data_IF_309459641044
#
_entry.id   IF_309459641044
#
_cell.length_a   1.000
_cell.length_b   1.000
_cell.length_c   1.000
_cell.angle_alpha   90.00
_cell.angle_beta   90.00
_cell.angle_gamma   90.00
#
_symmetry.space_group_name_H-M   'P 1'
#
loop_
_entity.id
_entity.type
_entity.pdbx_description
1 polymer ?
#
# COMPACT_ATOMS: atom_id res chain seq x y z
N UNK A 1 -13.49 -3.50 -27.34
CA UNK A 1 -11.89 -3.21 -28.26
C UNK A 1 -11.43 -4.41 -29.24
N UNK A 2 -10.84 -4.36 -30.47
CA UNK A 2 -10.58 -5.00 -31.09
C UNK A 2 -8.56 -5.99 -30.05
N UNK A 3 -8.26 -6.61 -30.24
CA UNK A 3 -7.12 -6.56 -29.43
C UNK A 3 -6.25 -5.97 -30.43
N UNK A 4 -5.44 -5.07 -30.29
CA UNK A 4 -3.97 -4.86 -31.18
C UNK A 4 -2.93 -5.98 -30.98
N UNK A 5 -2.34 -6.45 -32.22
CA UNK A 5 -1.56 -7.62 -32.05
C UNK A 5 -0.04 -7.08 -31.21
N UNK A 6 0.26 -6.25 -31.16
CA UNK A 6 1.45 -5.56 -30.58
C UNK A 6 1.30 -5.41 -29.04
N UNK A 7 0.00 -5.33 -28.44
CA UNK A 7 0.34 -5.28 -27.29
C UNK A 7 0.35 -6.57 -26.41
N UNK A 8 0.64 -7.56 -27.18
CA UNK A 8 0.30 -9.53 -26.92
C UNK A 8 1.57 -10.19 -27.00
N UNK A 9 2.73 -9.74 -26.94
CA UNK A 9 4.05 -10.08 -27.70
C UNK A 9 4.34 -11.08 -26.70
N UNK A 10 4.38 -11.69 -25.38
CA UNK A 10 4.07 -13.07 -24.86
C UNK A 10 3.14 -14.33 -25.48
N UNK A 11 1.77 -13.99 -25.50
CA UNK A 11 1.18 -15.04 -26.33
C UNK A 11 1.05 -15.08 -27.67
N UNK A 12 1.85 -14.40 -28.52
CA UNK A 12 2.24 -14.17 -29.85
C UNK A 12 3.38 -15.54 -29.77
N UNK A 13 4.26 -14.96 -29.05
CA UNK A 13 5.85 -15.76 -29.15
C UNK A 13 5.42 -17.34 -28.79
N UNK A 14 4.41 -17.47 -27.91
CA UNK A 14 3.76 -18.68 -27.64
C UNK A 14 3.51 -19.57 -28.52
N UNK A 15 2.05 -19.17 -29.20
CA UNK A 15 1.63 -19.66 -30.16
C UNK A 15 2.97 -19.56 -31.51
N UNK A 16 3.42 -18.83 -31.39
CA UNK A 16 4.38 -19.28 -32.85
C UNK A 16 6.17 -19.80 -32.25
N UNK A 17 5.74 -20.35 -31.09
CA UNK A 17 6.99 -21.42 -30.28
C UNK A 17 6.92 -23.08 -31.05
N UNK A 18 5.56 -23.24 -31.86
CA UNK A 18 5.92 -24.44 -32.10
C UNK A 18 6.00 -24.30 -33.88
N UNK A 19 6.95 -23.14 -34.47
CA UNK A 19 7.61 -22.99 -35.80
C UNK A 19 7.37 -22.33 -36.14
N UNK A 20 7.37 -21.83 -37.52
CA UNK A 20 6.55 -21.26 -38.75
C UNK A 20 5.84 -22.09 -39.42
N UNK A 21 5.18 -21.50 -40.14
CA UNK A 21 4.30 -22.06 -41.29
C UNK A 21 4.79 -21.65 -42.65
N UNK A 22 4.74 -22.46 -43.75
CA UNK A 22 5.85 -22.47 -44.87
C UNK A 22 3.99 -22.38 -46.31
N UNK A 23 3.66 -21.52 -46.83
CA UNK A 23 2.66 -21.56 -47.51
C UNK A 23 3.37 -21.13 -49.33
N UNK A 24 3.03 -21.78 -50.38
CA UNK A 24 3.59 -21.86 -51.56
C UNK A 24 5.37 -20.98 -51.69
N UNK A 25 6.26 -21.17 -50.43
CA UNK A 25 7.53 -21.02 -50.10
C UNK A 25 7.48 -20.05 -49.35
N UNK A 26 6.35 -19.29 -49.16
CA UNK A 26 6.63 -17.87 -47.84
C UNK A 26 6.15 -18.56 -47.20
N UNK A 27 6.80 -17.82 -45.81
CA UNK A 27 7.13 -18.05 -44.42
C UNK A 27 6.13 -17.08 -43.73
N UNK A 28 5.41 -17.49 -42.96
CA UNK A 28 4.40 -16.77 -41.63
C UNK A 28 4.90 -17.28 -40.64
N UNK A 29 4.33 -16.26 -39.48
CA UNK A 29 3.90 -16.59 -37.99
C UNK A 29 2.64 -17.13 -38.00
N UNK A 30 2.87 -17.60 -37.07
CA UNK A 30 1.13 -18.63 -36.84
C UNK A 30 0.18 -17.80 -35.53
N UNK A 31 0.51 -16.67 -34.78
CA UNK A 31 0.30 -15.99 -34.14
C UNK A 31 -0.41 -14.50 -35.12
N UNK A 32 0.05 -14.20 -36.53
CA UNK A 32 0.28 -12.81 -37.38
C UNK A 32 -0.77 -13.82 -38.19
N UNK A 33 -0.94 -15.06 -38.84
CA UNK A 33 -2.12 -15.54 -39.70
C UNK A 33 -3.29 -15.47 -38.49
N UNK A 34 -3.09 -16.09 -37.42
CA UNK A 34 -4.47 -15.79 -36.59
C UNK A 34 -5.27 -14.67 -35.79
N UNK A 35 -4.22 -13.47 -36.09
CA UNK A 35 -4.40 -12.52 -36.03
C UNK A 35 -5.07 -11.83 -37.37
N UNK A 36 -4.43 -12.17 -38.43
CA UNK A 36 -4.97 -11.82 -39.83
C UNK A 36 -6.00 -11.92 -40.68
N UNK A 37 -6.26 -13.29 -40.13
CA UNK A 37 -7.47 -13.98 -41.07
C UNK A 37 -8.22 -14.23 -40.57
N UNK A 38 -8.11 -14.56 -38.75
CA UNK A 38 -9.26 -14.62 -37.64
C UNK A 38 -9.14 -14.12 -36.46
N UNK A 39 -9.31 -13.19 -36.32
CA UNK A 39 -9.03 -12.13 -35.46
C UNK A 39 -10.45 -12.66 -34.10
N UNK A 40 -11.39 -13.21 -34.41
CA UNK A 40 -12.46 -13.36 -33.04
C UNK A 40 -11.26 -15.32 -32.77
N UNK A 41 -11.12 -15.99 -33.55
CA UNK A 41 -10.59 -17.19 -33.17
C UNK A 41 -8.86 -16.46 -31.94
N UNK A 42 -8.13 -15.66 -32.62
CA UNK A 42 -7.09 -14.65 -31.93
C UNK A 42 -7.71 -14.36 -30.54
N UNK A 43 -8.56 -13.78 -30.46
CA UNK A 43 -9.20 -13.18 -29.21
C UNK A 43 -9.60 -14.24 -28.49
N UNK A 44 -10.54 -15.26 -28.88
CA UNK A 44 -10.57 -15.89 -27.81
C UNK A 44 -9.70 -17.09 -27.41
N UNK A 45 -8.70 -17.30 -28.01
CA UNK A 45 -7.40 -18.02 -27.46
C UNK A 45 -6.76 -16.89 -26.91
N UNK A 46 -6.66 -15.88 -27.14
CA UNK A 46 -5.42 -14.53 -25.53
C UNK A 46 -6.64 -14.77 -24.54
N UNK A 47 -8.14 -14.80 -24.85
CA UNK A 47 -8.56 -14.69 -23.49
C UNK A 47 -8.18 -16.38 -22.79
N UNK A 48 -8.07 -17.02 -23.27
CA UNK A 48 -8.06 -18.38 -22.84
C UNK A 48 -7.02 -18.38 -22.24
N UNK A 49 -6.34 -18.36 -23.28
CA UNK A 49 -4.64 -18.56 -22.43
C UNK A 49 -4.14 -17.27 -21.13
N UNK A 50 -4.81 -15.90 -21.43
CA UNK A 50 -4.69 -15.06 -20.48
C UNK A 50 -5.18 -15.80 -19.14
N UNK A 51 -6.23 -16.47 -19.07
CA UNK A 51 -7.17 -17.17 -17.86
C UNK A 51 -6.81 -17.91 -17.22
N UNK A 52 -5.43 -19.19 -18.26
CA UNK A 52 -5.05 -19.83 -18.06
C UNK A 52 -3.74 -19.27 -17.10
N UNK A 53 -2.92 -18.68 -17.45
CA UNK A 53 -1.77 -17.71 -17.27
C UNK A 53 -2.38 -17.15 -15.81
N UNK A 54 -3.55 -16.73 -15.42
CA UNK A 54 -4.04 -15.70 -14.33
C UNK A 54 -4.59 -17.34 -13.11
N UNK A 55 -4.66 -18.79 -13.68
CA UNK A 55 -4.76 -19.47 -13.31
C UNK A 55 -3.30 -20.19 -12.17
N UNK A 56 -2.75 -20.40 -13.56
CA UNK A 56 -1.36 -21.18 -12.82
C UNK A 56 -0.62 -19.52 -11.97
N UNK A 57 -0.47 -18.32 -12.01
CA UNK A 57 -0.22 -17.42 -11.05
C UNK A 57 -1.01 -17.44 -9.89
N UNK A 58 -1.93 -17.82 -10.23
CA UNK A 58 -2.64 -18.33 -8.57
C UNK A 58 -2.76 -19.13 -7.61
N UNK A 59 -2.55 -20.16 -8.23
CA UNK A 59 -2.46 -21.76 -7.80
C UNK A 59 -0.51 -21.65 -7.36
N UNK A 60 0.30 -21.06 -8.03
CA UNK A 60 1.71 -20.86 -7.37
C UNK A 60 2.03 -20.04 -6.01
N UNK A 61 0.86 -18.85 -6.32
CA UNK A 61 1.15 -17.71 -5.26
C UNK A 61 -0.08 -18.86 -3.88
N UNK A 62 -0.89 -19.53 -3.93
CA UNK A 62 -1.72 -20.34 -2.97
C UNK A 62 -0.44 -21.08 -2.34
N UNK A 63 0.31 -21.75 -3.39
CA UNK A 63 1.10 -22.75 -2.45
C UNK A 63 2.24 -21.70 -2.24
N UNK A 64 2.66 -20.88 -2.59
CA UNK A 64 3.66 -19.69 -1.81
C UNK A 64 2.78 -19.80 -0.51
N UNK A 65 1.88 -19.18 -0.36
CA UNK A 65 1.31 -18.61 1.19
C UNK A 65 0.73 -19.82 1.84
N UNK A 66 0.44 -21.27 1.09
CA UNK A 66 -0.38 -21.89 1.98
C UNK A 66 0.14 -22.69 3.90
N UNK A 67 1.05 -22.16 3.99
CA UNK A 67 1.68 -22.58 5.42
C UNK A 67 1.46 -21.73 6.17
N UNK A 68 1.42 -20.02 5.24
CA UNK A 68 1.15 -18.84 6.11
C UNK A 68 -0.52 -18.99 6.27
N UNK A 69 -1.41 -19.15 5.64
CA UNK A 69 -2.60 -19.47 5.92
C UNK A 69 -3.07 -20.13 6.72
N UNK A 70 -2.32 -21.20 7.03
CA UNK A 70 -2.40 -22.02 8.20
C UNK A 70 -2.56 -21.97 9.77
N UNK A 71 -1.51 -20.29 9.43
CA UNK A 71 -1.21 -19.79 10.88
C UNK A 71 -2.46 -19.24 11.75
N UNK A 72 -2.81 -19.56 12.63
CA UNK A 72 -3.68 -18.99 13.45
C UNK A 72 -4.91 -19.06 12.96
N UNK A 73 -5.25 -17.81 12.52
CA UNK A 73 -6.78 -17.18 11.67
C UNK A 73 -6.70 -16.31 10.95
N UNK A 74 -5.77 -16.71 10.04
CA UNK A 74 -5.35 -16.06 8.49
C UNK A 74 -5.71 -16.52 7.61
N UNK A 75 -6.72 -17.88 7.38
CA UNK A 75 -7.21 -17.99 6.67
C UNK A 75 -8.83 -17.64 6.75
N UNK A 76 -9.42 -17.79 7.55
CA UNK A 76 -10.85 -16.99 7.54
C UNK A 76 -10.61 -15.58 7.67
N UNK A 77 -9.73 -14.71 7.98
CA UNK A 77 -9.43 -13.21 8.07
C UNK A 77 -9.03 -12.84 6.53
N UNK A 78 -8.40 -13.77 5.88
CA UNK A 78 -7.75 -13.89 4.37
C UNK A 78 -9.40 -13.80 3.42
N UNK A 79 -9.47 -14.84 3.52
CA UNK A 79 -10.90 -15.01 2.87
C UNK A 79 -11.86 -13.85 3.43
N UNK A 80 -12.21 -13.44 4.42
CA UNK A 80 -13.22 -12.28 4.03
C UNK A 80 -12.49 -11.18 3.48
N UNK A 81 -11.27 -10.45 4.02
CA UNK A 81 -10.59 -9.53 2.91
C UNK A 81 -10.89 -9.28 1.25
N UNK A 82 -10.53 -11.05 1.39
CA UNK A 82 -11.17 -10.97 -0.58
C UNK A 82 -12.47 -10.91 -0.76
N UNK A 83 -13.52 -10.73 0.33
CA UNK A 83 -14.55 -10.65 -0.01
C UNK A 83 -15.17 -9.73 -0.32
N UNK A 84 -14.40 -8.79 0.45
CA UNK A 84 -14.54 -6.86 0.91
C UNK A 84 -13.71 -6.17 -0.57
N UNK A 85 -12.61 -6.53 -0.76
CA UNK A 85 -11.87 -6.74 -2.37
C UNK A 85 -12.54 -6.71 -3.00
N UNK A 86 -13.24 -7.86 -3.44
CA UNK A 86 -14.02 -7.87 -4.84
C UNK A 86 -15.48 -6.87 -4.52
N UNK A 87 -16.03 -6.73 -3.41
CA UNK A 87 -16.85 -6.09 -3.43
C UNK A 87 -16.76 -4.17 -3.99
N UNK A 88 -15.18 -4.14 -4.11
CA UNK A 88 -14.57 -2.71 -4.23
C UNK A 88 -14.79 -1.91 -2.65
N UNK A 89 -14.79 -2.86 -1.22
CA UNK A 89 -14.94 -1.85 0.06
C UNK A 89 -14.01 -1.33 0.49
N UNK A 90 -12.67 -1.92 -0.15
CA UNK A 90 -11.35 -2.12 0.73
C UNK A 90 -10.49 -0.92 0.56
N UNK A 91 -9.98 -0.26 1.37
CA UNK A 91 -9.14 1.26 1.18
C UNK A 91 -7.54 0.54 2.20
N UNK A 92 -6.62 0.57 0.68
CA UNK A 92 -5.64 0.44 1.03
C UNK A 92 -4.99 1.54 1.83
N UNK A 93 -4.67 1.25 3.28
CA UNK A 93 -3.87 2.22 3.94
C UNK A 93 -1.87 1.85 4.06
N UNK A 94 -1.04 2.64 3.31
CA UNK A 94 -0.01 2.38 3.07
C UNK A 94 0.98 3.06 3.94
N UNK A 95 1.98 2.10 4.24
CA UNK A 95 3.17 2.79 5.25
C UNK A 95 4.57 2.47 4.09
N UNK A 96 5.74 3.05 4.77
CA UNK A 96 6.80 2.83 4.01
C UNK A 96 7.89 1.30 3.60
N UNK A 97 7.11 0.32 4.34
CA UNK A 97 7.42 -1.55 4.31
C UNK A 97 7.19 -1.27 2.91
N UNK A 98 6.09 -1.21 2.15
CA UNK A 98 5.47 -1.48 0.64
C UNK A 98 6.62 -0.19 -0.25
N UNK A 99 7.11 0.37 0.17
CA UNK A 99 8.13 1.47 -1.12
C UNK A 99 9.74 0.95 -0.75
N UNK A 100 10.14 0.41 0.64
CA UNK A 100 11.10 -0.19 0.45
C UNK A 100 11.83 -0.76 -0.19
N UNK A 101 10.98 -1.90 -1.29
CA UNK A 101 12.38 -2.37 -2.27
C UNK A 101 12.37 -1.12 -3.85
N UNK A 102 11.43 -0.25 -3.51
CA UNK A 102 11.88 1.03 -4.34
C UNK A 102 12.70 1.58 -3.90
N UNK A 103 13.71 1.23 -3.00
CA UNK A 103 15.39 1.97 -2.39
C UNK A 103 14.51 3.06 -1.35
N UNK A 104 12.91 2.85 -0.90
CA UNK A 104 13.08 4.43 -0.29
C UNK A 104 13.57 4.00 1.47
N UNK A 105 13.84 4.60 1.60
CA UNK A 105 14.12 4.34 3.49
C UNK A 105 12.91 4.45 4.41
N UNK A 106 13.25 3.73 5.39
CA UNK A 106 11.94 3.64 6.20
C UNK A 106 12.40 5.06 7.11
N UNK A 107 11.42 5.47 8.18
CA UNK A 107 10.92 7.10 8.60
C UNK A 107 12.40 6.98 9.54
N UNK A 108 12.31 5.57 10.31
CA UNK A 108 13.37 5.26 11.17
C UNK A 108 15.10 5.36 10.85
N UNK A 109 15.27 5.24 9.81
CA UNK A 109 16.65 5.37 9.31
C UNK A 109 16.55 6.21 8.53
N UNK A 110 16.07 7.65 8.31
CA UNK A 110 16.28 8.52 7.86
C UNK A 110 16.35 9.35 9.16
N UNK A 111 15.60 9.27 10.03
CA UNK A 111 16.15 10.47 11.40
C UNK A 111 17.53 9.88 11.97
N UNK A 112 17.86 8.72 11.98
CA UNK A 112 18.86 8.40 12.47
C UNK A 112 19.90 8.55 11.64
N UNK A 113 20.16 8.55 10.32
CA UNK A 113 21.03 9.01 9.25
C UNK A 113 21.08 10.92 9.38
N UNK A 114 20.11 11.50 9.21
CA UNK A 114 19.87 13.00 9.48
C UNK A 114 20.53 13.28 10.92
N UNK A 115 20.16 12.74 12.29
CA UNK A 115 20.67 12.99 13.10
C UNK A 115 22.01 12.70 13.30
N UNK A 116 22.90 11.63 12.43
CA UNK A 116 24.36 11.86 12.49
C UNK A 116 24.88 12.81 11.86
N UNK A 117 24.19 13.85 10.69
CA UNK A 117 24.82 14.40 10.31
C UNK A 117 24.86 15.60 11.34
N UNK A 118 24.32 16.26 12.38
CA UNK A 118 24.00 16.90 13.49
C UNK A 118 25.03 16.24 14.33
N UNK A 119 25.23 15.77 14.49
CA UNK A 119 26.62 14.87 15.51
C UNK A 119 25.06 14.38 16.72
N UNK A 120 23.96 14.10 16.81
CA UNK A 120 23.46 12.96 17.30
C UNK A 120 24.00 11.85 17.31
N UNK A 121 24.05 11.38 18.22
CA UNK A 121 24.29 9.69 18.47
C UNK A 121 23.47 8.70 17.99
N UNK A 122 23.77 8.06 17.46
CA UNK A 122 22.77 6.69 16.65
C UNK A 122 22.08 6.21 17.55
N UNK A 123 23.17 5.84 18.74
CA UNK A 123 22.86 4.21 19.43
C UNK A 123 20.97 5.22 20.52
N UNK A 124 21.61 6.20 20.82
CA UNK A 124 20.99 7.00 21.63
C UNK A 124 19.44 6.95 20.73
N UNK A 125 19.83 7.27 19.95
CA UNK A 125 18.85 7.75 18.43
C UNK A 125 17.56 6.70 18.47
N UNK A 126 18.21 5.44 18.04
CA UNK A 126 17.65 4.31 17.62
C UNK A 126 17.06 3.66 19.26
N UNK A 127 17.60 4.39 20.27
CA UNK A 127 16.97 3.71 21.61
C UNK A 127 15.91 4.37 21.66
N UNK A 128 15.82 5.97 21.64
CA UNK A 128 14.42 6.83 21.46
C UNK A 128 13.29 6.53 20.42
N UNK A 129 13.88 6.12 19.20
CA UNK A 129 12.84 5.89 18.02
C UNK A 129 12.37 4.36 18.67
N UNK A 130 12.35 3.37 18.98
CA UNK A 130 12.31 1.97 19.80
C UNK A 130 11.14 2.30 21.12
N UNK A 131 11.23 3.35 21.55
CA UNK A 131 10.52 4.02 22.61
C UNK A 131 9.14 4.53 22.22
N UNK A 132 9.26 4.66 20.58
CA UNK A 132 8.21 5.52 19.93
C UNK A 132 8.30 7.12 19.68
N UNK A 133 9.37 7.47 20.50
CA UNK A 133 9.49 9.06 20.50
C UNK A 133 10.02 9.78 18.92
N UNK A 134 9.18 9.29 18.09
CA UNK A 134 9.68 9.65 16.17
C UNK A 134 9.21 11.35 16.35
N UNK A 135 7.88 12.09 17.17
CA UNK A 135 7.89 13.29 16.94
C UNK A 135 8.99 13.87 17.78
N UNK A 136 9.44 13.65 19.10
CA UNK A 136 9.95 14.52 19.70
C UNK A 136 11.67 14.69 19.29
N UNK A 137 12.22 13.31 17.96
CA UNK A 137 13.39 13.53 17.15
C UNK A 137 13.38 14.11 16.63
N UNK A 138 12.11 14.02 15.54
CA UNK A 138 12.07 15.06 14.65
C UNK A 138 12.15 16.41 15.16
N UNK A 139 11.63 16.58 15.89
CA UNK A 139 11.57 18.04 16.73
C UNK A 139 13.23 18.58 17.04
N UNK A 140 13.58 17.75 17.54
CA UNK A 140 15.04 18.34 17.92
C UNK A 140 16.17 18.15 16.73
N UNK A 141 15.90 17.24 15.31
CA UNK A 141 16.27 17.74 14.22
C UNK A 141 16.06 19.08 13.77
N UNK A 142 14.80 19.20 13.65
CA UNK A 142 14.16 20.64 12.75
C UNK A 142 14.88 21.94 14.17
N UNK A 143 14.79 21.44 15.19
CA UNK A 143 15.68 22.85 16.42
C UNK A 143 17.13 23.01 15.68
N UNK A 144 17.88 21.56 15.46
CA UNK A 144 18.99 21.78 15.42
C UNK A 144 19.99 22.11 14.01
N UNK A 145 19.38 21.67 12.68
CA UNK A 145 19.45 22.03 11.27
C UNK A 145 18.46 23.28 10.93
N UNK A 146 17.29 23.90 11.54
CA UNK A 146 16.73 24.09 10.78
C UNK A 146 15.78 24.22 9.83
N UNK A 147 14.56 25.09 10.05
CA UNK A 147 13.80 23.81 8.61
C UNK A 147 13.75 23.92 7.62
N UNK A 148 14.77 24.55 7.22
CA UNK A 148 15.12 24.79 5.56
C UNK A 148 15.97 23.61 5.39
N UNK A 149 16.80 23.30 5.80
CA UNK A 149 17.87 22.09 5.72
C UNK A 149 16.98 20.62 6.10
N UNK A 150 16.38 20.88 7.01
CA UNK A 150 15.83 19.51 7.35
C UNK A 150 14.59 18.96 6.21
N UNK A 151 14.24 20.19 5.40
CA UNK A 151 13.39 20.14 4.64
C UNK A 151 13.81 19.94 3.24
N UNK A 152 15.13 20.09 2.94
CA UNK A 152 16.29 20.06 2.22
C UNK A 152 16.40 18.38 2.01
N UNK A 153 16.44 17.48 3.03
CA UNK A 153 16.86 16.40 3.29
C UNK A 153 15.98 15.49 3.26
N UNK A 154 14.49 15.55 3.43
CA UNK A 154 13.58 15.06 3.28
C UNK A 154 12.87 14.71 1.74
N UNK A 155 13.17 16.27 0.88
CA UNK A 155 13.47 16.44 -0.47
C UNK A 155 14.27 15.10 -0.95
N UNK A 156 15.35 15.31 -0.46
CA UNK A 156 16.28 14.31 -1.17
C UNK A 156 16.06 13.20 -1.03
N UNK A 157 15.68 12.82 0.06
CA UNK A 157 15.56 11.54 0.60
C UNK A 157 14.65 11.07 -0.04
N UNK A 158 13.28 11.53 0.09
CA UNK A 158 11.89 10.91 -0.88
C UNK A 158 11.18 11.03 -1.90
N UNK A 159 12.27 12.16 -2.84
CA UNK A 159 11.93 12.66 -4.05
C UNK A 159 12.83 11.66 -5.26
N UNK A 160 12.98 10.50 -4.91
CA UNK A 160 14.35 10.04 -5.94
C UNK A 160 13.46 8.96 -6.70
N UNK A 161 13.65 9.19 -7.97
CA UNK A 161 13.25 8.37 -9.25
C UNK A 161 13.65 6.96 -9.28
N UNK A 162 13.81 6.42 -8.61
CA UNK A 162 13.97 4.78 -8.20
C UNK A 162 12.87 3.87 -9.46
N UNK A 163 13.22 2.95 -9.86
CA UNK A 163 12.40 1.77 -10.71
C UNK A 163 11.35 1.11 -9.39
N UNK A 164 10.01 1.22 -10.04
CA UNK A 164 9.15 0.46 -9.12
C UNK A 164 9.25 -0.86 -9.22
N UNK A 165 9.09 -1.50 -7.82
CA UNK A 165 9.86 -3.34 -8.20
C UNK A 165 8.48 -3.27 -6.76
N UNK A 166 8.52 -5.10 -6.59
CA UNK A 166 7.33 -5.32 -5.19
C UNK A 166 6.44 -5.28 -5.12
N UNK A 167 5.85 -4.89 -3.89
CA UNK A 167 4.91 -5.17 -3.42
C UNK A 167 3.66 -3.80 -4.10
N UNK A 168 4.49 -2.98 -4.22
CA UNK A 168 3.99 -1.58 -4.35
C UNK A 168 2.79 -1.88 -5.65
N UNK A 169 3.61 -2.58 -6.80
CA UNK A 169 2.65 -2.81 -8.14
C UNK A 169 1.86 -3.91 -8.12
N UNK A 170 1.24 -4.21 -6.79
CA UNK A 170 0.05 -5.22 -6.57
C UNK A 170 -1.40 -4.09 -6.29
N UNK A 171 -1.12 -2.68 -5.48
CA UNK A 171 -1.49 -2.30 -4.96
C UNK A 171 -3.04 -1.40 -5.88
N UNK A 172 -2.62 -1.11 -7.41
CA UNK A 172 -3.43 -0.63 -8.56
C UNK A 172 -4.38 -1.71 -8.47
N UNK A 173 -4.72 -3.46 -8.43
CA UNK A 173 -5.19 -3.92 -8.62
C UNK A 173 -6.08 -4.40 -7.60
N UNK A 174 -5.85 -4.10 -6.40
CA UNK A 174 -6.72 -4.09 -5.31
C UNK A 174 -7.58 -3.31 -4.90
N UNK A 175 -7.50 -2.31 -5.60
CA UNK A 175 -8.15 -0.88 -5.48
C UNK A 175 -8.22 0.29 -7.02
N UNK A 176 -9.23 0.60 -7.41
CA UNK A 176 -9.36 1.65 -7.84
C UNK A 176 -9.87 2.88 -7.63
N UNK A 177 -10.02 3.00 -5.93
CA UNK A 177 -10.60 3.74 -5.54
C UNK A 177 -9.74 4.68 -4.43
N UNK A 178 -9.69 5.09 -3.72
CA UNK A 178 -9.22 5.93 -2.12
C UNK A 178 -7.87 4.75 -2.15
N UNK A 179 -6.44 5.83 -1.55
CA UNK A 179 -5.66 4.89 -1.10
C UNK A 179 -4.93 5.96 -0.02
N UNK A 180 -4.88 5.54 0.92
CA UNK A 180 -4.24 6.14 2.47
C UNK A 180 -2.88 5.87 2.58
N UNK A 181 -1.72 6.64 2.59
CA UNK A 181 -0.52 6.46 2.92
C UNK A 181 -0.10 7.59 3.56
N UNK A 182 0.71 6.88 4.68
CA UNK A 182 2.52 7.67 5.67
C UNK A 182 3.04 8.18 4.85
N UNK A 183 3.47 7.42 3.40
CA UNK A 183 4.69 8.33 3.38
C UNK A 183 4.80 9.32 2.45
N UNK A 184 6.08 9.36 1.80
CA UNK A 184 6.44 10.88 1.52
C UNK A 184 6.90 10.67 0.25
N UNK A 185 7.49 9.66 -0.18
CA UNK A 185 7.68 9.35 -1.25
C UNK A 185 6.62 9.41 -2.40
N UNK A 186 6.94 9.58 -3.96
CA UNK A 186 5.76 9.09 -5.04
C UNK A 186 5.47 8.03 -5.53
N UNK A 187 6.27 6.72 -4.91
CA UNK A 187 6.12 5.86 -5.30
C UNK A 187 4.76 5.23 -5.88
N UNK A 188 3.48 5.36 -4.87
CA UNK A 188 2.34 5.02 -5.05
C UNK A 188 1.96 5.76 -6.10
N UNK A 189 1.86 7.23 -6.14
CA UNK A 189 1.22 7.71 -7.84
C UNK A 189 2.12 7.38 -9.23
N UNK A 190 2.97 7.03 -8.79
CA UNK A 190 4.25 6.27 -10.37
C UNK A 190 3.74 4.72 -10.36
N UNK A 191 3.24 4.31 -9.51
CA UNK A 191 2.60 2.85 -9.90
C UNK A 191 0.91 2.61 -10.38
N UNK A 192 0.12 3.71 -9.85
CA UNK A 192 -1.05 3.99 -10.44
C UNK A 192 -1.00 4.70 -11.48
N UNK A 193 0.20 5.16 -11.92
CA UNK A 193 0.05 5.95 -13.11
C UNK A 193 0.59 4.32 -14.61
N UNK A 194 1.42 3.94 -14.17
CA UNK A 194 1.78 3.18 -14.88
C UNK A 194 1.31 1.76 -15.15
N UNK A 195 -0.26 1.37 -14.27
CA UNK A 195 -1.70 0.61 -14.40
C UNK A 195 -2.68 1.65 -15.29
N UNK A 196 -1.71 2.28 -15.88
CA UNK A 196 -3.07 3.12 -16.48
C UNK A 196 -4.54 4.38 -15.54
N UNK A 197 -4.46 4.11 -14.18
CA UNK A 197 -5.19 4.21 -13.18
C UNK A 197 -4.25 5.52 -12.00
N UNK A 198 -4.29 6.38 -12.64
CA UNK A 198 -3.67 7.54 -12.16
C UNK A 198 -4.73 8.47 -11.60
N UNK A 199 -4.33 8.71 -9.84
CA UNK A 199 -5.19 9.38 -8.60
C UNK A 199 -5.84 11.21 -9.68
N UNK A 200 -6.78 10.81 -9.56
CA UNK A 200 -7.76 12.02 -10.04
C UNK A 200 -7.23 13.29 -9.35
N UNK A 201 -7.04 13.18 -7.76
CA UNK A 201 -6.73 14.31 -6.96
C UNK A 201 -6.14 13.77 -5.79
N UNK A 202 -5.53 14.58 -5.67
CA UNK A 202 -4.07 14.27 -4.37
C UNK A 202 -4.08 15.05 -3.44
N UNK A 203 -4.75 15.23 -2.59
CA UNK A 203 -4.62 16.23 -1.06
C UNK A 203 -3.45 15.81 -0.02
N UNK A 204 -2.63 16.99 0.30
CA UNK A 204 -1.32 16.78 1.11
C UNK A 204 -1.88 17.32 2.02
N UNK A 205 -1.84 17.13 3.69
CA UNK A 205 -1.97 17.78 4.79
C UNK A 205 -3.35 17.70 4.60
N UNK A 206 -3.37 19.38 5.58
CA UNK A 206 -4.36 20.03 5.99
C UNK A 206 -5.27 20.46 5.30
N UNK A 207 -5.36 20.34 3.76
CA UNK A 207 -6.69 21.08 2.79
C UNK A 207 -7.14 20.04 2.58
N UNK A 208 -8.46 19.27 3.40
CA UNK A 208 -8.84 17.78 2.84
C UNK A 208 -9.84 17.53 2.74
N UNK A 209 -10.48 18.69 1.87
CA UNK A 209 -12.07 19.14 1.50
C UNK A 209 -11.96 18.20 0.54
N UNK A 210 -13.09 16.88 0.51
CA UNK A 210 -13.89 16.01 -0.56
C UNK A 210 -13.47 14.88 -0.20
N UNK A 211 -12.50 14.45 0.89
CA UNK A 211 -12.39 13.14 1.05
C UNK A 211 -13.26 12.46 1.39
N UNK A 212 -14.59 12.72 1.49
CA UNK A 212 -15.53 12.08 2.31
C UNK A 212 -16.38 11.57 0.75
N UNK A 213 -16.50 12.36 0.22
CA UNK A 213 -17.12 12.60 -0.81
C UNK A 213 -16.47 11.54 -1.96
N UNK A 214 -14.96 11.58 -2.07
CA UNK A 214 -14.21 10.77 -2.98
C UNK A 214 -14.24 9.17 -2.30
N UNK A 215 -14.58 9.18 -1.21
CA UNK A 215 -14.81 7.61 -0.92
C UNK A 215 -16.12 6.64 -1.16
N UNK A 216 -17.41 7.72 -0.88
CA UNK A 216 -18.34 7.37 -0.90
C UNK A 216 -18.78 7.13 -2.43
N UNK A 217 -17.83 7.73 -3.47
CA UNK A 217 -18.02 7.74 -5.04
C UNK A 217 -17.20 6.92 -5.56
N UNK A 218 -16.18 6.31 -4.83
CA UNK A 218 -15.17 5.85 -4.93
C UNK A 218 -14.12 5.86 -5.99
N UNK A 219 -13.67 7.27 -6.02
CA UNK A 219 -13.54 8.18 -6.89
C UNK A 219 -11.30 7.83 -6.33
N UNK A 220 -10.64 7.45 -7.37
CA UNK A 220 -9.02 7.29 -7.54
C UNK A 220 -8.29 8.98 -6.45
N UNK A 221 -8.24 8.65 -5.41
CA UNK A 221 -7.95 9.86 -4.27
C UNK A 221 -6.72 8.60 -3.82
N UNK A 222 -5.91 9.78 -3.59
CA UNK A 222 -4.70 9.65 -2.48
C UNK A 222 -4.48 10.42 -1.15
N UNK A 223 -4.61 10.14 -0.72
CA UNK A 223 -4.79 10.89 0.95
C UNK A 223 -3.44 10.68 1.44
N UNK A 224 -2.26 11.95 1.80
CA UNK A 224 -1.24 11.61 2.60
C UNK A 224 -1.29 11.99 3.50
N UNK A 225 -1.28 11.33 4.94
CA UNK A 225 -1.45 12.25 6.37
C UNK A 225 -0.56 12.48 7.02
N UNK A 226 1.23 12.40 6.46
CA UNK A 226 2.19 13.19 6.99
C UNK A 226 2.46 14.20 5.98
N UNK A 227 1.68 14.50 4.83
CA UNK A 227 2.18 15.45 3.55
C UNK A 227 2.99 14.56 2.57
N UNK A 228 3.59 15.43 1.63
CA UNK A 228 3.87 15.08 0.69
C UNK A 228 5.82 15.51 0.82
N UNK A 229 6.95 14.77 0.34
CA UNK A 229 8.37 15.04 0.60
C UNK A 229 8.58 16.94 -0.40
N UNK A 230 7.37 17.20 -1.92
CA UNK A 230 7.79 17.91 -2.36
C UNK A 230 6.52 19.30 -1.70
N UNK A 231 5.70 19.13 -0.72
CA UNK A 231 5.34 20.11 0.16
C UNK A 231 5.03 20.49 1.07
N UNK A 232 5.60 21.67 1.42
CA UNK A 232 5.69 22.04 3.23
C UNK A 232 4.29 22.44 3.85
N UNK A 233 3.29 22.97 3.27
CA UNK A 233 2.03 23.30 3.77
C UNK A 233 1.05 22.46 3.89
N UNK A 234 1.69 20.93 3.86
CA UNK A 234 0.30 20.03 4.52
C UNK A 234 1.78 19.11 5.53
N UNK A 235 2.66 19.36 5.75
CA UNK A 235 3.26 18.16 7.13
C UNK A 235 3.05 18.41 8.56
N UNK A 236 2.86 16.77 8.36
CA UNK A 236 2.79 16.18 9.65
C UNK A 236 3.94 15.58 10.25
N UNK A 237 4.90 15.86 10.81
CA UNK A 237 6.00 15.26 10.93
C UNK A 237 6.92 16.32 12.78
N UNK A 238 6.76 17.08 13.23
CA UNK A 238 7.06 17.70 14.22
C UNK A 238 5.52 17.49 15.35
N UNK A 239 6.17 17.79 16.60
CA UNK A 239 5.28 17.92 17.53
C UNK A 239 4.34 19.14 17.53
N UNK A 240 4.90 20.11 16.88
CA UNK A 240 4.25 21.19 16.43
C UNK A 240 3.03 21.11 15.36
N UNK A 241 3.63 20.38 14.63
CA UNK A 241 2.78 19.75 13.67
C UNK A 241 1.55 19.16 13.44
N UNK A 242 1.92 17.84 14.34
CA UNK A 242 1.09 16.98 14.64
C UNK A 242 0.30 17.43 15.92
N UNK A 243 0.42 18.52 16.51
CA UNK A 243 -0.56 19.21 17.61
C UNK A 243 -1.41 20.13 16.48
N UNK A 244 -1.31 20.67 15.38
CA UNK A 244 -1.63 21.35 14.69
C UNK A 244 -2.58 20.33 13.72
N UNK A 245 -2.47 19.22 13.60
CA UNK A 245 -2.80 18.12 12.51
C UNK A 245 -4.10 17.46 13.55
N UNK A 246 -3.76 16.93 14.80
CA UNK A 246 -4.29 15.87 15.31
C UNK A 246 -5.16 16.83 16.42
N UNK A 247 -5.12 17.45 16.96
CA UNK A 247 -4.80 18.56 18.26
C UNK A 247 -4.16 17.89 19.48
N UNK A 248 -4.14 18.46 20.60
CA UNK A 248 -2.97 18.62 21.32
C UNK A 248 -2.87 17.37 22.28
N UNK A 249 -3.19 17.59 23.46
CA UNK A 249 -3.60 16.40 24.24
C UNK A 249 -4.53 15.38 24.07
N UNK A 250 -5.85 15.76 23.31
CA UNK A 250 -6.65 14.73 22.82
C UNK A 250 -6.96 14.99 21.55
N UNK A 251 -7.57 13.87 20.56
CA UNK A 251 -7.43 13.74 19.01
C UNK A 251 -8.73 14.58 19.16
N UNK A 252 -8.78 15.74 18.22
CA UNK A 252 -9.69 16.87 18.04
C UNK A 252 -10.17 16.50 16.69
N UNK A 253 -11.32 15.62 16.71
CA UNK A 253 -12.23 15.66 15.48
C UNK A 253 -13.10 16.71 14.60
N UNK A 254 -12.58 17.87 15.15
CA UNK A 254 -12.85 18.95 14.58
C UNK A 254 -12.05 19.19 12.91
N UNK A 255 -10.73 18.56 13.74
CA UNK A 255 -9.63 19.04 12.38
C UNK A 255 -9.90 17.88 11.05
N UNK A 256 -9.62 18.32 10.01
CA UNK A 256 -9.66 17.70 9.13
C UNK A 256 -9.31 16.27 8.58
N UNK A 257 -8.35 15.95 9.47
CA UNK A 257 -7.36 14.89 9.33
C UNK A 257 -7.59 13.91 10.14
N UNK A 258 -8.27 14.11 11.46
CA UNK A 258 -9.15 13.12 12.28
C UNK A 258 -10.13 12.90 11.57
N UNK A 259 -11.09 13.79 11.23
CA UNK A 259 -12.43 13.85 10.60
C UNK A 259 -12.31 12.79 9.59
N UNK A 260 -10.99 12.90 8.49
CA UNK A 260 -11.54 11.66 7.21
C UNK A 260 -10.53 10.69 7.74
N UNK A 261 -10.03 10.50 8.82
CA UNK A 261 -9.49 8.92 9.38
C UNK A 261 -10.38 8.32 9.97
N UNK A 262 -11.51 9.02 10.92
CA UNK A 262 -12.38 8.42 11.67
C UNK A 262 -13.64 8.05 10.66
N UNK A 263 -13.78 9.03 9.08
CA UNK A 263 -14.92 9.20 7.94
C UNK A 263 -14.52 7.57 7.21
N UNK A 264 -12.78 7.33 7.28
CA UNK A 264 -12.26 6.18 6.33
C UNK A 264 -12.86 4.81 7.36
N UNK A 265 -12.12 4.83 8.63
CA UNK A 265 -12.36 4.03 9.57
C UNK A 265 -14.23 3.28 9.29
N UNK A 266 -14.78 4.59 9.65
CA UNK A 266 -16.16 4.37 9.76
C UNK A 266 -16.70 3.42 8.82
N UNK A 267 -16.88 3.74 7.56
CA UNK A 267 -17.26 3.49 6.53
C UNK A 267 -16.71 3.13 5.01
N UNK A 268 -15.40 2.24 6.12
CA UNK A 268 -14.75 1.66 4.82
C UNK A 268 -14.03 0.17 5.72
N UNK A 269 -13.25 -0.80 5.09
CA UNK A 269 -12.29 -1.39 5.31
C UNK A 269 -10.88 -1.10 5.17
N UNK A 270 -10.22 -0.85 5.75
CA UNK A 270 -8.98 -0.36 5.89
C UNK A 270 -7.78 -1.91 5.86
N UNK A 271 -7.03 -1.98 4.77
CA UNK A 271 -5.94 -3.02 4.83
C UNK A 271 -4.47 -2.16 5.17
N UNK A 272 -4.17 -2.77 6.35
CA UNK A 272 -2.59 -1.68 6.61
C UNK A 272 -1.64 -2.50 5.74
N UNK A 273 -0.87 -2.33 4.96
CA UNK A 273 0.35 -2.50 4.48
C UNK A 273 1.08 -1.84 4.48
N UNK A 274 2.95 -2.82 4.90
CA UNK A 274 3.87 -1.78 4.94
C UNK A 274 3.66 -1.31 6.41
N UNK A 275 2.73 -1.17 7.20
CA UNK A 275 2.78 -0.25 8.62
C UNK A 275 3.89 -1.17 9.83
N UNK A 276 3.87 -0.74 10.23
CA UNK A 276 4.52 -1.59 11.98
C UNK A 276 3.32 -1.26 12.89
N UNK A 277 2.03 -0.18 12.45
CA UNK A 277 1.12 -0.37 13.64
C UNK A 277 1.64 -0.30 15.31
N UNK A 278 2.64 0.65 15.31
CA UNK A 278 3.38 1.27 16.65
C UNK A 278 2.51 1.88 17.58
N UNK A 279 2.02 2.16 18.44
CA UNK A 279 1.68 3.57 19.14
C UNK A 279 2.04 4.75 18.65
N UNK A 280 1.33 5.36 17.59
CA UNK A 280 0.76 7.04 17.13
C UNK A 280 -0.50 7.11 17.56
N UNK A 281 -0.56 8.53 16.76
CA UNK A 281 -1.96 8.85 17.07
C UNK A 281 -3.08 8.62 16.11
N UNK A 282 -2.25 8.09 15.17
CA UNK A 282 -3.67 7.27 14.21
C UNK A 282 -4.13 6.20 15.15
N UNK A 283 -3.81 5.32 15.59
CA UNK A 283 -3.95 4.38 16.36
C UNK A 283 -4.78 4.65 17.51
N UNK A 284 -4.18 5.89 18.29
CA UNK A 284 -5.50 6.30 19.68
C UNK A 284 -6.55 6.89 18.98
N UNK A 285 -6.57 7.34 17.34
CA UNK A 285 -7.80 7.84 17.20
C UNK A 285 -8.33 6.84 16.56
N UNK A 286 -8.48 5.40 16.44
CA UNK A 286 -9.20 4.70 15.95
C UNK A 286 -9.72 3.73 17.00
N UNK A 287 -8.56 3.89 18.13
CA UNK A 287 -9.29 3.56 19.40
C UNK A 287 -10.24 4.15 20.11
N UNK A 288 -10.14 5.26 19.85
CA UNK A 288 -11.65 6.23 20.12
C UNK A 288 -12.34 6.08 19.36
N UNK A 289 -12.57 6.30 18.18
CA UNK A 289 -13.47 5.84 16.92
C UNK A 289 -14.12 4.44 17.97
N UNK A 290 -13.39 3.47 18.05
CA UNK A 290 -14.00 1.98 18.19
C UNK A 290 -14.58 2.22 19.65
N UNK A 291 -14.01 2.94 21.15
CA UNK A 291 -15.09 3.42 21.75
C UNK A 291 -16.28 4.25 21.61
N UNK A 292 -15.92 4.99 20.75
CA UNK A 292 -17.53 5.69 20.66
C UNK A 292 -18.31 5.24 19.67
N UNK A 293 -18.09 4.62 18.79
CA UNK A 293 -18.71 4.25 18.28
C UNK A 293 -19.73 2.55 18.23
N UNK A 294 -18.86 1.92 19.26
CA UNK A 294 -18.99 0.46 19.12
C UNK A 294 -18.65 -0.57 18.25
N UNK A 295 -18.30 -1.88 18.77
CA UNK A 295 -17.89 -2.90 17.30
C UNK A 295 -19.13 -3.28 16.56
N UNK A 296 -20.22 -3.20 16.85
CA UNK A 296 -21.34 -3.82 15.91
C UNK A 296 -21.71 -3.63 14.83
N UNK A 297 -21.42 -1.97 14.53
CA UNK A 297 -21.68 -1.30 13.24
C UNK A 297 -20.41 -1.24 12.51
N UNK A 298 -19.04 -1.85 12.97
CA UNK A 298 -18.09 -1.23 12.08
C UNK A 298 -17.52 -2.25 11.57
N UNK A 299 -17.15 -1.62 10.57
CA UNK A 299 -16.35 -2.91 9.44
C UNK A 299 -15.06 -3.24 10.38
N UNK A 300 -14.68 -4.75 10.21
CA UNK A 300 -13.21 -5.19 10.47
C UNK A 300 -12.48 -4.14 9.20
N UNK A 301 -11.34 -4.17 10.02
CA UNK A 301 -10.07 -3.82 9.15
C UNK A 301 -8.88 -5.08 9.39
N UNK A 302 -8.30 -4.74 8.50
CA UNK A 302 -7.13 -5.92 8.35
C UNK A 302 -5.68 -4.94 7.85
N UNK A 303 -4.85 -6.22 8.71
CA UNK A 303 -3.17 -5.65 8.43
C UNK A 303 -2.19 -6.73 8.42
N UNK A 304 -1.19 -6.60 6.96
CA UNK A 304 -0.52 -7.60 6.86
C UNK A 304 0.76 -7.49 7.64
N UNK A 305 0.52 -8.10 8.53
CA UNK A 305 2.05 -8.26 9.64
C UNK A 305 3.23 -9.20 9.88
N UNK A 306 4.38 -9.24 10.05
CA UNK A 306 5.26 -9.43 10.49
C UNK A 306 5.04 -10.32 11.92
N UNK A 307 4.97 -11.70 12.25
CA UNK A 307 4.70 -12.26 13.16
C UNK A 307 5.65 -12.12 14.30
N UNK A 308 5.34 -11.42 15.72
CA UNK A 308 6.08 -11.07 16.72
C UNK A 308 7.19 -12.01 17.25
N UNK A 309 7.92 -11.94 17.34
CA UNK A 309 9.34 -13.49 18.13
C UNK A 309 8.63 -13.43 18.94
N UNK A 310 8.28 -12.57 20.08
CA UNK A 310 7.52 -12.44 21.53
C UNK A 310 6.34 -11.92 21.94
N UNK A 311 5.77 -12.08 22.51
CA UNK A 311 4.17 -11.68 22.41
C UNK A 311 2.97 -11.50 21.82
N UNK A 312 3.27 -12.50 20.78
CA UNK A 312 2.08 -12.43 20.12
C UNK A 312 1.06 -12.45 20.56
N UNK A 313 0.41 -12.74 21.68
CA UNK A 313 -0.96 -12.39 22.08
C UNK A 313 -1.33 -11.41 22.57
N UNK A 314 -0.54 -10.56 23.20
CA UNK A 314 -0.65 -9.44 23.27
C UNK A 314 -0.55 -8.27 22.64
N UNK A 315 0.22 -8.71 21.08
CA UNK A 315 0.17 -7.84 20.10
C UNK A 315 -1.27 -8.17 19.37
N UNK A 316 -1.78 -9.47 19.29
CA UNK A 316 -3.24 -9.72 18.95
C UNK A 316 -3.94 -9.02 19.75
N UNK A 317 -4.00 -9.05 21.09
CA UNK A 317 -4.76 -8.47 21.73
C UNK A 317 -5.17 -6.45 20.89
N UNK A 318 -3.99 -6.47 21.32
CA UNK A 318 -3.75 -4.73 20.80
C UNK A 318 -4.44 -4.69 20.11
N UNK A 319 -4.12 -5.27 18.06
CA UNK A 319 -4.75 -4.78 17.54
C UNK A 319 -5.81 -5.13 16.96
N UNK A 320 -6.62 -6.35 18.08
CA UNK A 320 -7.81 -6.58 17.95
C UNK A 320 -8.81 -5.42 18.87
N UNK A 321 -7.74 -4.94 19.70
CA UNK A 321 -8.94 -3.70 20.51
C UNK A 321 -8.93 -2.50 20.08
N UNK A 322 -8.15 -2.44 18.92
CA UNK A 322 -8.47 -1.38 18.00
C UNK A 322 -9.04 -1.49 16.50
N UNK A 323 -10.12 -2.98 16.60
CA UNK A 323 -10.65 -3.58 15.22
C UNK A 323 -9.89 -3.87 13.92
N UNK A 324 -8.46 -3.66 14.59
CA UNK A 324 -7.76 -4.41 13.35
C UNK A 324 -7.21 -6.30 13.26
N UNK A 325 -7.11 -6.66 12.25
CA UNK A 325 -6.91 -8.36 12.65
C UNK A 325 -6.30 -8.29 11.49
N UNK A 326 -4.93 -8.78 12.28
CA UNK A 326 -3.97 -9.36 11.69
C UNK A 326 -4.34 -10.26 10.77
N UNK A 327 -2.89 -10.62 9.87
CA UNK A 327 -2.89 -11.68 8.99
C UNK A 327 -1.07 -11.70 8.95
N UNK A 328 -0.89 -12.78 9.42
CA UNK A 328 0.47 -13.14 9.98
C UNK A 328 1.44 -13.40 9.32
N UNK A 329 2.48 -13.07 8.42
CA UNK A 329 3.54 -13.72 7.63
C UNK A 329 4.41 -14.24 8.61
N UNK A 330 5.42 -15.52 8.21
CA UNK A 330 7.04 -15.60 9.43
C UNK A 330 7.83 -14.23 9.07
N UNK A 331 8.51 -13.94 10.24
CA UNK A 331 10.11 -13.51 10.43
C UNK A 331 10.96 -13.13 9.32
N UNK A 332 10.90 -12.57 8.97
CA UNK A 332 12.25 -11.69 7.37
C UNK A 332 10.94 -12.51 5.98
N UNK A 333 10.15 -13.16 5.72
CA UNK A 333 9.59 -13.55 4.54
C UNK A 333 8.78 -12.49 4.06
N UNK A 334 9.40 -11.70 3.72
CA UNK A 334 8.71 -10.42 2.62
C UNK A 334 8.57 -10.82 1.73
N UNK A 335 8.83 -11.72 1.12
CA UNK A 335 8.74 -12.42 0.01
C UNK A 335 7.37 -13.20 0.08
N UNK A 336 6.72 -13.85 1.41
CA UNK A 336 5.88 -14.26 1.34
C UNK A 336 4.51 -13.24 1.69
N UNK A 337 4.92 -12.53 2.50
CA UNK A 337 4.08 -10.77 2.41
C UNK A 337 3.64 -10.20 1.13
N UNK A 338 4.79 -10.24 0.41
CA UNK A 338 4.44 -9.77 -0.95
C UNK A 338 3.60 -10.80 -1.87
N UNK A 339 3.43 -11.97 -1.67
CA UNK A 339 3.15 -13.16 -2.27
C UNK A 339 1.47 -13.43 -1.65
N UNK A 340 0.98 -12.84 -0.76
CA UNK A 340 0.03 -12.72 0.26
C UNK A 340 -1.27 -11.58 -0.81
N UNK A 341 -0.08 -10.20 -0.75
CA UNK A 341 -0.66 -8.84 -1.43
C UNK A 341 -0.89 -9.26 -2.77
N UNK A 342 -0.06 -9.65 -3.49
CA UNK A 342 -0.32 -10.20 -4.94
C UNK A 342 -1.81 -11.49 -5.06
N UNK A 343 -1.36 -12.19 -3.95
CA UNK A 343 -2.59 -13.28 -4.24
C UNK A 343 -3.66 -12.46 -3.63
N UNK A 344 -4.13 -11.50 -3.41
CA UNK A 344 -4.95 -10.82 -2.77
C UNK A 344 -5.45 -10.44 -4.29
N UNK A 345 -4.37 -9.23 -4.46
CA UNK A 345 -4.74 -8.73 -5.92
C UNK A 345 -5.51 -9.22 -7.36
N UNK A 346 -5.15 -10.29 -7.21
CA UNK A 346 -5.39 -11.85 -8.33
C UNK A 346 -6.70 -12.00 -7.86
N UNK A 347 -7.50 -12.13 -6.50
CA UNK A 347 -8.45 -12.77 -6.13
C UNK A 347 -9.66 -11.17 -5.85
N UNK A 348 -9.18 -10.06 -6.12
CA UNK A 348 -9.83 -9.18 -6.24
C UNK A 348 -10.66 -8.83 -7.85
N UNK A 349 -9.88 -9.26 -8.50
CA UNK A 349 -10.06 -8.77 -9.88
C UNK A 349 -10.89 -9.78 -10.78
N UNK A 350 -11.10 -11.39 -9.64
CA UNK A 350 -12.04 -12.56 -10.30
C UNK A 350 -13.66 -11.86 -9.84
#
# INVERSE_FOLDING_TARGET
>A
MTPKYDDHPDFNAELDADGAITIAGAVFSRSRILFDLEQETYRLALMDWQRQRQEERREELRTKVQDTLTLRANDTRFKELVKVARNGGLVPFVGAGITKPCKMPMWTEFLILAGIQVGCDAVVTKQRLSLGEYEEVAEELVTKMGPNWFNEHVERTFCQDTPLTGPVLHIPRITDGCVITTNFDDVLERAFTQFGNPFTEKIIGKSQTGFRKALMEKRRYLLKIHGDAKDRRGRVLTIAEYNDAYGGASIDFTRELPKNLKTAFTYSTLLFLGCSLETDRTLKLFKQVVNDEGTDDLARHYAILELPAVNVEERERFLTEHHIFPIWFPPKRFDVAEALVALLAEMATC
#
